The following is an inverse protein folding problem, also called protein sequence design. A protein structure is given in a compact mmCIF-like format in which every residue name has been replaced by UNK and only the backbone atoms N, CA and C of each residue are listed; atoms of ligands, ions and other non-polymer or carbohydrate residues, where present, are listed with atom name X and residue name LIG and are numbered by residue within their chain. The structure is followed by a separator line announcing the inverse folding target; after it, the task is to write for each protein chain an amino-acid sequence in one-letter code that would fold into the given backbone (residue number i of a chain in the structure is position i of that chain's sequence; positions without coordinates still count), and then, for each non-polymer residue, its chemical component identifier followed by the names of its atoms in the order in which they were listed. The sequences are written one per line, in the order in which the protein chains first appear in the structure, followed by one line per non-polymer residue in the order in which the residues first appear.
data_IF_118675415299
#
_entry.id   IF_118675415299
#
_cell.length_a   1.000
_cell.length_b   1.000
_cell.length_c   1.000
_cell.angle_alpha   90.00
_cell.angle_beta   90.00
_cell.angle_gamma   90.00
#
_symmetry.space_group_name_H-M   'P 1'
#
loop_
_entity.id
_entity.type
_entity.pdbx_description
1 polymer ?
#
# COMPACT_ATOMS: atom_id res chain seq x y z
N UNK A 1 -50.75 18.69 -3.63
CA UNK A 1 -49.08 18.08 -3.19
C UNK A 1 -48.97 16.98 -3.49
N UNK A 2 -47.35 16.87 -3.99
CA UNK A 2 -46.93 15.40 -4.84
C UNK A 2 -46.68 14.59 -3.79
N UNK A 3 -46.77 13.32 -3.78
CA UNK A 3 -45.68 12.39 -4.48
C UNK A 3 -45.96 11.44 -4.53
N UNK A 4 -45.71 10.58 -5.79
CA UNK A 4 -45.78 9.78 -6.52
C UNK A 4 -45.36 8.32 -6.23
N UNK A 5 -45.77 7.40 -6.19
CA UNK A 5 -45.62 6.03 -6.30
C UNK A 5 -44.75 5.29 -6.74
N UNK A 6 -44.27 4.54 -5.96
CA UNK A 6 -43.10 3.29 -5.83
C UNK A 6 -43.10 3.29 -7.36
N UNK A 7 -41.99 2.75 -7.91
CA UNK A 7 -41.38 2.63 -9.40
C UNK A 7 -40.35 1.39 -8.78
N UNK A 8 -41.04 0.09 -8.42
CA UNK A 8 -39.98 -0.87 -8.48
C UNK A 8 -38.79 -0.94 -10.67
N UNK A 9 -37.76 -0.73 -10.62
CA UNK A 9 -37.07 -1.24 -12.09
C UNK A 9 -36.74 -2.43 -11.91
N UNK A 10 -37.21 -3.53 -12.60
CA UNK A 10 -36.97 -4.76 -13.08
C UNK A 10 -36.17 -4.97 -14.18
N UNK A 11 -34.53 -5.16 -13.24
CA UNK A 11 -33.17 -5.14 -14.49
C UNK A 11 -33.89 -6.49 -15.41
N UNK A 12 -34.12 -6.25 -16.74
CA UNK A 12 -34.47 -7.14 -17.63
C UNK A 12 -32.65 -8.01 -17.87
N UNK A 13 -32.47 -8.38 -17.51
CA UNK A 13 -31.55 -9.31 -17.92
C UNK A 13 -31.52 -9.67 -19.99
N UNK A 14 -31.03 -9.23 -20.13
CA UNK A 14 -30.58 -9.74 -21.72
C UNK A 14 -29.65 -10.19 -21.96
N UNK A 15 -29.89 -11.95 -22.21
CA UNK A 15 -29.08 -12.89 -22.28
C UNK A 15 -28.47 -12.72 -23.77
N UNK A 16 -27.26 -12.07 -24.23
CA UNK A 16 -27.41 -12.37 -25.31
C UNK A 16 -26.27 -13.60 -25.52
N UNK A 17 -26.47 -14.90 -25.84
CA UNK A 17 -25.38 -15.70 -26.32
C UNK A 17 -24.94 -15.44 -27.39
N UNK A 18 -23.55 -15.77 -27.37
CA UNK A 18 -22.20 -16.49 -27.84
C UNK A 18 -21.70 -15.01 -29.37
N UNK A 19 -21.12 -14.60 -28.81
CA UNK A 19 -19.42 -14.19 -29.87
C UNK A 19 -18.39 -14.53 -29.20
N UNK A 20 -17.61 -15.46 -29.57
CA UNK A 20 -16.39 -15.64 -29.16
C UNK A 20 -15.56 -14.40 -29.36
N UNK A 21 -15.31 -13.38 -28.42
CA UNK A 21 -14.22 -12.85 -28.05
C UNK A 21 -13.30 -13.10 -27.56
N UNK A 22 -12.23 -13.47 -28.04
CA UNK A 22 -11.10 -13.50 -27.69
C UNK A 22 -10.85 -11.85 -25.88
N UNK A 23 -11.01 -12.51 -24.82
CA UNK A 23 -11.48 -11.32 -23.80
C UNK A 23 -10.43 -9.96 -24.19
N UNK A 24 -11.22 -8.99 -24.28
CA UNK A 24 -10.92 -7.79 -25.17
C UNK A 24 -9.79 -6.81 -24.09
N UNK A 25 -8.34 -7.51 -24.49
CA UNK A 25 -7.42 -7.14 -23.34
C UNK A 25 -7.33 -5.77 -23.44
N UNK A 26 -7.51 -4.67 -22.61
CA UNK A 26 -6.78 -3.63 -22.87
C UNK A 26 -5.72 -3.74 -24.30
N UNK A 27 -5.39 -2.47 -25.09
CA UNK A 27 -4.57 -1.63 -25.71
C UNK A 27 -3.21 -1.34 -24.85
N UNK A 28 -2.05 -0.84 -25.31
CA UNK A 28 -0.69 -0.23 -24.76
C UNK A 28 -1.06 0.74 -24.10
N UNK A 29 -2.15 1.73 -25.00
CA UNK A 29 -2.67 2.61 -24.88
C UNK A 29 -2.96 3.29 -23.75
N UNK A 30 -4.12 2.52 -23.42
CA UNK A 30 -5.56 1.91 -22.30
C UNK A 30 -4.63 1.72 -21.33
N UNK A 31 -3.42 0.74 -21.32
CA UNK A 31 -3.27 0.11 -20.10
C UNK A 31 -1.97 1.68 -19.52
N UNK A 32 -1.06 2.68 -20.64
CA UNK A 32 -0.46 3.37 -20.21
C UNK A 32 -1.35 4.67 -19.77
N UNK A 33 -2.64 4.81 -19.96
CA UNK A 33 -3.20 6.15 -19.46
C UNK A 33 -3.69 5.57 -18.25
N UNK A 34 -4.19 4.70 -17.39
CA UNK A 34 -4.19 3.90 -16.14
C UNK A 34 -2.75 4.21 -15.34
N UNK A 35 -1.57 3.78 -16.25
CA UNK A 35 -0.14 3.73 -15.45
C UNK A 35 -0.21 5.23 -15.01
N UNK A 36 -0.43 6.42 -15.66
CA UNK A 36 -0.17 7.43 -15.45
C UNK A 36 -0.99 7.99 -14.36
N UNK A 37 -2.88 7.66 -14.61
CA UNK A 37 -3.39 7.85 -13.18
C UNK A 37 -2.84 7.45 -11.90
N UNK A 38 -2.55 5.96 -12.23
CA UNK A 38 -1.10 6.02 -10.84
C UNK A 38 -0.21 6.22 -10.62
N UNK A 39 0.79 6.82 -11.49
CA UNK A 39 1.64 8.44 -10.84
C UNK A 39 0.99 8.83 -10.10
N UNK A 40 -0.36 9.67 -10.04
CA UNK A 40 -0.81 10.57 -9.28
C UNK A 40 -0.38 10.07 -7.21
N UNK A 41 -0.24 8.67 -7.16
CA UNK A 41 -0.33 8.40 -6.13
C UNK A 41 1.52 8.45 -5.30
N UNK A 42 2.20 8.37 -6.23
CA UNK A 42 3.97 8.77 -5.83
C UNK A 42 4.42 8.95 -4.78
N UNK A 43 3.52 10.07 -3.98
CA UNK A 43 4.11 10.91 -3.23
C UNK A 43 3.41 9.99 -1.90
N UNK A 44 3.15 8.69 -1.94
CA UNK A 44 2.34 7.99 -0.87
C UNK A 44 3.47 7.07 -0.25
N UNK A 45 3.88 7.05 1.07
CA UNK A 45 4.99 6.58 1.81
C UNK A 45 5.46 5.51 1.66
N UNK A 46 4.76 4.19 1.36
CA UNK A 46 5.70 3.55 0.30
C UNK A 46 6.22 3.54 -0.96
N UNK A 47 5.36 4.11 -2.54
CA UNK A 47 5.31 4.07 -3.12
C UNK A 47 6.64 5.15 -3.36
N UNK A 48 6.99 6.34 -2.80
CA UNK A 48 7.81 7.48 -2.54
C UNK A 48 9.67 6.64 -2.29
N UNK A 49 9.34 5.81 -1.76
CA UNK A 49 10.91 4.56 -1.74
C UNK A 49 11.18 4.01 -2.49
N UNK A 50 10.11 3.44 -3.55
CA UNK A 50 10.25 3.03 -5.38
C UNK A 50 10.86 3.78 -5.74
N UNK A 51 12.42 3.00 -6.34
CA UNK A 51 13.07 3.63 -8.23
C UNK A 51 12.33 3.84 -8.63
N UNK A 52 12.58 4.48 -9.65
CA UNK A 52 11.50 4.64 -11.15
C UNK A 52 11.07 3.18 -11.71
N UNK A 53 11.99 2.31 -11.67
CA UNK A 53 11.58 1.13 -12.51
C UNK A 53 11.02 -0.14 -11.19
N UNK A 54 11.14 0.40 -9.96
CA UNK A 54 10.21 -0.49 -9.23
C UNK A 54 8.96 -0.02 -9.19
N UNK A 55 8.71 1.29 -9.08
CA UNK A 55 7.36 2.03 -9.38
C UNK A 55 6.48 1.29 -10.90
N UNK A 56 7.26 2.11 -11.84
CA UNK A 56 6.59 1.54 -13.11
C UNK A 56 6.44 -0.08 -13.24
N UNK A 57 7.21 -1.05 -12.57
CA UNK A 57 6.55 -2.36 -12.24
C UNK A 57 4.96 -2.39 -11.22
N UNK A 58 4.97 -1.64 -10.60
CA UNK A 58 4.54 -1.31 -9.64
C UNK A 58 2.85 -1.15 -10.01
N UNK A 59 2.99 0.52 -10.81
CA UNK A 59 2.00 0.16 -11.66
C UNK A 59 1.34 -0.68 -12.93
N UNK A 60 2.63 -1.45 -13.51
CA UNK A 60 2.02 -2.10 -13.84
C UNK A 60 0.88 -3.20 -13.87
N UNK A 61 1.43 -3.59 -12.19
CA UNK A 61 0.36 -4.61 -11.47
C UNK A 61 -0.44 -4.31 -10.75
N UNK A 62 -0.68 -2.75 -10.68
CA UNK A 62 -2.13 -1.91 -10.55
C UNK A 62 -3.19 -2.12 -11.91
N UNK A 63 -2.30 -1.74 -12.94
CA UNK A 63 -2.93 -1.51 -13.99
C UNK A 63 -3.48 -3.12 -14.30
N UNK A 64 -2.71 -4.10 -14.00
CA UNK A 64 -3.15 -5.56 -14.70
C UNK A 64 -4.65 -6.25 -13.71
N UNK A 65 -4.01 -5.68 -12.50
CA UNK A 65 -4.99 -6.06 -11.39
C UNK A 65 -6.33 -5.38 -11.56
N UNK A 66 -6.75 -3.86 -11.97
CA UNK A 66 -7.84 -3.46 -12.47
C UNK A 66 -8.27 -4.17 -14.02
N UNK A 67 -7.69 -4.33 -14.55
CA UNK A 67 -7.99 -4.92 -16.05
C UNK A 67 -8.32 -6.09 -15.73
N UNK A 68 -8.37 -6.95 -14.92
CA UNK A 68 -8.59 -8.33 -14.81
C UNK A 68 -10.43 -8.21 -14.60
N UNK A 69 -10.19 -7.18 -13.50
CA UNK A 69 -11.38 -6.89 -13.10
C UNK A 69 -12.70 -6.03 -13.39
N UNK A 70 -11.99 -5.12 -14.26
CA UNK A 70 -12.71 -4.57 -15.32
C UNK A 70 -12.22 -4.89 -17.14
N UNK A 71 -12.37 -5.93 -17.82
CA UNK A 71 -11.70 -6.23 -18.54
C UNK A 71 -12.29 -5.44 -20.17
N UNK A 72 -13.12 -4.62 -20.20
CA UNK A 72 -13.56 -3.67 -20.94
C UNK A 72 -13.24 -2.34 -20.30
N UNK A 73 -12.18 -1.81 -21.42
CA UNK A 73 -11.75 -0.24 -20.84
C UNK A 73 -12.71 0.67 -20.63
N UNK A 74 -13.80 1.10 -21.56
CA UNK A 74 -14.64 1.94 -21.66
C UNK A 74 -15.66 1.62 -20.41
N UNK A 75 -15.98 0.21 -19.34
CA UNK A 75 -16.38 0.44 -18.67
C UNK A 75 -16.21 0.78 -17.44
N UNK A 76 -14.79 0.90 -17.58
CA UNK A 76 -13.71 1.11 -16.09
C UNK A 76 -13.65 2.76 -16.26
N UNK A 77 -13.40 3.35 -17.34
CA UNK A 77 -13.64 5.12 -17.20
C UNK A 77 -14.70 5.76 -17.29
N UNK A 78 -15.95 4.95 -17.43
CA UNK A 78 -16.89 5.43 -17.23
C UNK A 78 -17.62 5.14 -15.90
N UNK A 79 -16.64 4.14 -15.01
CA UNK A 79 -16.78 4.24 -13.72
C UNK A 79 -17.57 5.70 -12.53
N UNK A 80 -18.40 5.40 -12.28
CA UNK A 80 -18.84 6.42 -10.74
C UNK A 80 -17.66 5.79 -9.45
N UNK A 81 -16.70 7.32 -9.92
CA UNK A 81 -15.59 6.90 -8.29
C UNK A 81 -14.60 6.19 -8.79
N UNK A 82 -13.95 5.98 -10.24
CA UNK A 82 -12.80 5.56 -11.00
C UNK A 82 -11.64 5.89 -10.01
N UNK A 83 -11.46 6.66 -9.50
CA UNK A 83 -10.42 7.93 -9.08
C UNK A 83 -10.47 6.79 -7.46
N UNK A 84 -11.41 6.50 -6.76
CA UNK A 84 -11.32 6.17 -5.33
C UNK A 84 -11.10 4.60 -5.99
N UNK A 85 -11.79 3.66 -6.82
CA UNK A 85 -11.51 2.32 -7.45
C UNK A 85 -9.90 2.64 -7.69
N UNK A 86 -9.04 3.06 -8.73
CA UNK A 86 -7.68 2.92 -8.77
C UNK A 86 -7.31 3.38 -7.31
N UNK A 87 -7.44 4.21 -6.66
CA UNK A 87 -6.77 4.24 -5.08
C UNK A 87 -6.69 2.96 -4.26
N UNK A 88 -8.08 2.27 -4.18
CA UNK A 88 -8.37 0.85 -3.75
C UNK A 88 -6.95 -0.20 -4.74
N UNK A 89 -7.19 -0.33 -5.23
CA UNK A 89 -6.35 -1.18 -6.28
C UNK A 89 -4.67 -0.58 -5.95
N UNK A 90 -4.30 0.82 -6.04
CA UNK A 90 -2.81 0.90 -5.18
C UNK A 90 -3.22 0.42 -3.85
N UNK A 91 -3.72 0.78 -3.08
CA UNK A 91 -3.67 0.39 -1.54
C UNK A 91 -3.48 -1.01 -1.97
N UNK A 92 -4.17 -2.55 -2.42
CA UNK A 92 -4.09 -3.60 -2.18
C UNK A 92 -3.13 -4.33 -2.88
N UNK A 93 -2.32 -3.58 -4.03
CA UNK A 93 -1.13 -3.95 -4.77
C UNK A 93 -0.25 -3.72 -3.40
N UNK A 94 -0.05 -2.76 -3.11
CA UNK A 94 1.21 -2.29 -1.58
C UNK A 94 0.69 -3.53 -0.65
N UNK A 95 -0.10 -3.79 -0.25
CA UNK A 95 -0.49 -5.07 1.18
C UNK A 95 -0.15 -6.27 0.46
N UNK A 96 -0.22 -6.78 -1.11
CA UNK A 96 -0.10 -7.67 -1.70
C UNK A 96 1.70 -8.04 -1.90
N UNK A 97 2.14 -6.57 -1.79
CA UNK A 97 3.66 -6.63 -2.39
C UNK A 97 4.22 -7.15 -0.84
N UNK A 98 3.81 -6.09 0.29
CA UNK A 98 4.11 -6.66 1.90
C UNK A 98 4.06 -7.74 2.09
N UNK A 99 2.82 -8.58 1.32
CA UNK A 99 2.41 -10.23 2.13
C UNK A 99 3.59 -11.24 1.49
N UNK A 100 4.31 -10.41 0.00
CA UNK A 100 5.09 -11.35 -0.13
C UNK A 100 6.37 -11.40 -0.01
N UNK A 101 7.31 -10.11 0.54
CA UNK A 101 8.73 -10.27 1.20
C UNK A 101 7.84 -9.09 2.30
N UNK A 102 8.99 -9.30 3.31
CA UNK A 102 8.91 -8.82 4.41
C UNK A 102 10.04 -7.98 4.03
N UNK A 103 11.00 -8.17 3.44
CA UNK A 103 11.88 -7.19 2.90
C UNK A 103 11.20 -5.22 2.14
N UNK A 104 9.97 -5.76 2.03
CA UNK A 104 9.17 -4.56 1.68
C UNK A 104 8.68 -4.09 2.22
N UNK A 105 9.18 -4.35 3.71
CA UNK A 105 8.80 -3.47 5.12
C UNK A 105 9.79 -2.48 5.22
N UNK A 106 10.81 -1.94 4.67
CA UNK A 106 12.15 -1.33 4.20
C UNK A 106 11.67 -0.17 2.87
N UNK A 107 10.38 -0.44 2.68
CA UNK A 107 9.64 0.58 1.43
C UNK A 107 8.74 1.56 2.49
N UNK A 108 8.14 1.01 3.73
CA UNK A 108 7.23 1.71 4.54
C UNK A 108 8.35 2.15 5.57
N UNK A 109 9.19 1.45 5.89
CA UNK A 109 9.91 2.94 7.25
C UNK A 109 11.50 2.30 6.32
N UNK A 110 12.30 3.22 5.80
CA UNK A 110 13.30 3.51 4.84
C UNK A 110 14.15 4.06 5.83
N UNK A 111 15.46 2.79 6.07
CA UNK A 111 16.72 3.05 6.88
C UNK A 111 16.91 4.28 7.28
N UNK A 112 17.40 5.78 5.97
CA UNK A 112 17.20 6.69 6.48
C UNK A 112 16.94 7.56 7.74
N UNK A 113 15.22 6.93 7.32
CA UNK A 113 13.89 7.90 8.36
C UNK A 113 14.44 6.99 9.92
N UNK A 114 15.23 5.93 9.77
CA UNK A 114 15.21 5.28 10.75
C UNK A 114 16.09 6.04 11.60
N UNK A 115 17.02 6.19 10.98
CA UNK A 115 17.87 6.44 11.35
C UNK A 115 17.67 8.01 12.18
N UNK A 116 16.98 9.18 11.08
CA UNK A 116 16.83 10.52 11.41
C UNK A 116 15.86 10.49 12.69
N UNK A 117 15.28 9.33 13.03
CA UNK A 117 13.74 9.27 14.01
C UNK A 117 14.90 9.06 15.21
N UNK A 118 16.20 8.11 15.05
CA UNK A 118 17.09 7.54 16.25
C UNK A 118 16.53 6.14 16.74
N UNK A 119 15.76 5.58 15.69
CA UNK A 119 15.79 4.18 16.17
C UNK A 119 16.66 2.97 15.43
N UNK A 120 17.29 3.51 14.38
CA UNK A 120 18.48 3.17 14.14
C UNK A 120 19.58 3.67 14.65
N UNK A 121 20.64 2.63 15.01
CA UNK A 121 22.24 3.64 14.25
C UNK A 121 22.78 4.02 12.90
N UNK A 122 23.51 5.01 13.09
CA UNK A 122 23.76 5.12 11.20
C UNK A 122 24.66 4.34 11.18
N UNK A 123 25.58 3.91 9.50
CA UNK A 123 26.11 2.78 9.09
C UNK A 123 26.30 1.76 9.56
N UNK A 124 24.98 1.10 9.72
CA UNK A 124 24.38 -0.53 10.01
C UNK A 124 25.26 -1.08 8.29
N UNK A 125 26.09 -2.58 8.55
CA UNK A 125 25.80 -3.14 7.02
C UNK A 125 24.98 -3.65 6.17
N UNK A 126 24.90 -3.87 5.64
CA UNK A 126 23.51 -4.77 5.04
C UNK A 126 23.16 -6.00 5.80
N UNK A 127 24.03 -6.83 6.15
CA UNK A 127 23.63 -7.77 7.24
C UNK A 127 23.24 -7.20 8.17
N UNK A 128 23.58 -6.59 9.35
CA UNK A 128 22.86 -5.64 10.25
C UNK A 128 21.57 -5.32 9.73
N UNK A 129 21.27 -4.36 8.52
CA UNK A 129 20.30 -3.78 8.17
C UNK A 129 18.50 -5.22 7.64
N UNK A 130 19.57 -6.20 7.62
CA UNK A 130 18.66 -7.53 7.19
C UNK A 130 18.11 -7.69 8.31
N UNK A 131 18.83 -7.94 9.41
CA UNK A 131 18.90 -8.95 10.36
C UNK A 131 17.42 -7.93 11.04
N UNK A 132 17.96 -6.55 11.01
CA UNK A 132 16.25 -5.52 11.66
C UNK A 132 15.05 -5.96 11.17
N UNK A 133 15.08 -5.38 9.46
CA UNK A 133 13.76 -6.24 8.96
C UNK A 133 13.45 -7.26 8.79
N UNK A 134 14.14 -8.65 9.08
CA UNK A 134 13.50 -9.62 9.63
C UNK A 134 12.63 -9.50 11.04
N UNK A 135 13.83 -8.85 11.80
CA UNK A 135 12.96 -9.31 13.11
C UNK A 135 11.83 -8.39 13.23
N UNK A 136 11.40 -7.15 12.21
CA UNK A 136 10.20 -6.24 12.46
C UNK A 136 9.40 -6.75 11.72
N UNK A 137 9.81 -7.58 10.90
CA UNK A 137 8.66 -8.21 9.62
C UNK A 137 8.06 -9.55 10.87
N UNK A 138 8.81 -10.04 11.81
CA UNK A 138 8.46 -11.16 12.25
C UNK A 138 7.23 -10.70 13.24
N UNK A 139 8.08 -9.61 14.08
CA UNK A 139 7.48 -8.71 15.02
C UNK A 139 5.86 -8.44 14.76
N UNK A 140 5.52 -7.79 13.28
CA UNK A 140 4.55 -7.71 12.59
C UNK A 140 4.00 -8.25 12.34
N UNK A 141 3.92 -9.83 12.40
CA UNK A 141 3.43 -11.18 11.78
C UNK A 141 2.70 -11.66 13.02
N UNK A 142 3.20 -11.46 13.93
CA UNK A 142 2.98 -11.89 15.43
C UNK A 142 2.02 -10.79 16.37
N UNK A 143 1.94 -10.01 15.62
CA UNK A 143 1.03 -8.48 16.33
C UNK A 143 -0.18 -8.41 15.33
N UNK A 144 -0.18 -8.38 14.23
CA UNK A 144 -0.98 -8.07 13.22
C UNK A 144 -1.99 -9.21 12.75
N UNK A 145 -3.11 -9.73 12.93
CA UNK A 145 -3.90 -10.81 12.31
C UNK A 145 -3.49 -10.72 10.74
N UNK A 146 -3.65 -9.62 10.25
CA UNK A 146 -2.69 -10.06 8.52
C UNK A 146 -2.19 -8.51 8.02
N UNK A 147 -1.95 -8.78 6.90
CA UNK A 147 -1.16 -7.24 6.67
C UNK A 147 -2.10 -6.30 6.21
N UNK A 148 -3.52 -6.55 5.86
CA UNK A 148 -4.41 -5.84 5.90
C UNK A 148 -4.54 -4.90 6.93
N UNK A 149 -4.34 -5.48 8.03
CA UNK A 149 -4.73 -4.77 9.57
C UNK A 149 -3.03 -4.45 9.85
N UNK A 150 -2.19 -4.39 9.57
CA UNK A 150 -0.72 -3.55 9.91
C UNK A 150 -1.25 -2.29 8.78
N UNK A 151 -1.47 -2.57 7.85
CA UNK A 151 -1.60 -1.31 6.65
C UNK A 151 -2.40 -0.54 7.33
N UNK A 152 -3.76 -1.11 7.31
CA UNK A 152 -4.72 0.21 8.37
C UNK A 152 -4.29 0.53 9.66
N UNK A 153 -3.42 -0.20 10.36
CA UNK A 153 -2.57 0.53 11.95
C UNK A 153 -1.56 1.65 11.35
N UNK A 154 -0.74 1.27 10.36
CA UNK A 154 0.33 2.37 9.44
C UNK A 154 -0.55 3.46 9.38
N UNK A 155 -1.46 3.55 8.60
CA UNK A 155 -2.33 4.54 8.31
C UNK A 155 -3.16 5.33 9.41
N UNK A 156 -3.37 4.42 10.65
CA UNK A 156 -3.66 5.14 11.77
C UNK A 156 -3.10 5.43 12.97
N UNK A 157 -1.40 5.49 12.40
CA UNK A 157 -0.62 5.54 13.64
C UNK A 157 0.01 6.95 13.89
N UNK A 158 -0.43 7.46 14.67
CA UNK A 158 -0.41 9.26 14.50
C UNK A 158 0.27 9.90 15.62
N UNK A 159 0.72 8.88 16.59
CA UNK A 159 1.22 9.14 18.38
C UNK A 159 2.39 8.58 18.74
N UNK A 160 3.42 9.49 19.29
CA UNK A 160 4.24 9.18 20.32
C UNK A 160 4.16 7.71 20.75
N UNK A 161 2.84 7.36 20.71
CA UNK A 161 2.79 5.71 21.63
C UNK A 161 2.29 4.96 20.47
N UNK A 162 3.44 4.65 19.50
CA UNK A 162 3.25 3.99 18.25
C UNK A 162 3.22 2.50 18.18
N UNK A 163 2.48 1.79 18.33
CA UNK A 163 2.34 0.08 18.75
C UNK A 163 4.03 -0.22 17.89
N UNK A 164 3.80 0.25 16.37
CA UNK A 164 4.84 0.49 15.07
C UNK A 164 6.23 0.27 15.84
N UNK A 165 6.26 1.74 16.02
CA UNK A 165 7.73 2.50 16.41
C UNK A 165 8.23 1.67 17.83
N UNK A 166 7.38 0.73 18.64
CA UNK A 166 7.76 0.17 19.87
C UNK A 166 8.62 -0.70 19.44
N UNK A 167 8.01 -1.99 18.39
CA UNK A 167 8.33 -3.38 17.58
C UNK A 167 9.57 -2.99 16.80
N UNK A 168 9.93 -1.60 16.37
CA UNK A 168 10.85 -1.42 15.73
C UNK A 168 11.96 -0.97 17.07
N UNK A 169 11.68 -0.02 17.50
CA UNK A 169 12.49 0.07 19.20
C UNK A 169 13.09 -0.90 19.82
N UNK A 170 12.33 -2.39 19.67
CA UNK A 170 12.50 -3.44 20.48
C UNK A 170 13.22 -4.18 19.47
N UNK A 171 13.17 -4.65 18.14
CA UNK A 171 14.39 -4.98 17.61
C UNK A 171 15.68 -4.11 17.34
N UNK A 172 15.42 -3.00 17.25
CA UNK A 172 16.85 -2.66 17.10
C UNK A 172 17.78 -2.16 18.74
N UNK A 173 16.89 -2.92 20.06
CA UNK A 173 17.85 -3.09 21.10
C UNK A 173 17.86 -4.06 20.96
N UNK A 174 17.04 -5.66 20.64
CA UNK A 174 18.11 -6.63 20.41
C UNK A 174 18.73 -7.22 19.75
N UNK A 175 19.46 -5.96 18.60
CA UNK A 175 19.99 -6.63 17.90
C UNK A 175 21.36 -6.18 18.19
N UNK A 176 21.26 -4.83 18.55
CA UNK A 176 22.28 -3.99 18.52
C UNK A 176 22.81 -3.16 19.89
N UNK A 177 22.40 -3.78 21.02
CA UNK A 177 22.03 -2.88 22.01
C UNK A 177 21.84 -1.63 22.07
N UNK A 178 21.13 -1.15 21.15
CA UNK A 178 20.72 0.44 21.31
C UNK A 178 20.05 0.81 22.20
N UNK A 179 20.67 1.62 23.21
CA UNK A 179 19.46 2.55 24.05
C UNK A 179 19.18 4.05 23.54
N UNK A 180 18.04 4.33 22.95
CA UNK A 180 17.69 5.61 22.73
C UNK A 180 17.41 6.35 23.97
N UNK A 181 18.31 6.89 24.26
CA UNK A 181 18.30 8.27 25.62
C UNK A 181 17.13 9.16 24.84
N UNK A 182 15.61 8.74 25.50
CA UNK A 182 15.20 9.72 24.93
C UNK A 182 15.13 11.02 26.36
N UNK A 183 15.64 12.20 25.69
CA UNK A 183 15.74 13.46 26.34
C UNK A 183 14.15 14.16 26.41
N UNK A 184 13.93 13.66 27.62
CA UNK A 184 12.67 14.56 27.83
C UNK A 184 12.75 16.10 28.07
N UNK A 185 12.62 16.55 27.02
CA UNK A 185 12.92 18.51 27.35
C UNK A 185 11.24 18.95 27.92
N UNK A 186 11.49 18.96 29.45
CA UNK A 186 10.43 19.41 30.30
C UNK A 186 10.83 21.15 30.30
N UNK A 187 9.75 21.47 29.36
CA UNK A 187 9.57 22.78 29.56
C UNK A 187 8.89 23.42 31.29
N UNK A 188 8.98 24.08 31.92
CA UNK A 188 8.74 24.75 32.38
C UNK A 188 8.04 26.29 32.28
N UNK A 189 6.69 26.28 32.18
CA UNK A 189 6.20 27.30 31.71
C UNK A 189 6.42 28.49 33.04
#
# INVERSE_FOLDING_TARGET
MKRTLLAIIAIAAIACVVGCSSGRRWSEKERADVRREVRAYRDMAYLDNLEEVEFDIFAGDVTEAIEIDYPVYTTFVELPGRGDTVEVYVVQTIVSELQADAHNMRKLYPYKELVAKGVLPPNLDRQAQRAFYQCFANSVDNTFASTSAFFNAVLADTTANSQIEQMQRQCASDLFDWVVEVDEIIFFD
#
